data_IF_680791101944
#
_entry.id   IF_680791101944
#
_cell.length_a   1.000
_cell.length_b   1.000
_cell.length_c   1.000
_cell.angle_alpha   90.00
_cell.angle_beta   90.00
_cell.angle_gamma   90.00
#
_symmetry.space_group_name_H-M   'P 1'
#
loop_
_entity.id
_entity.type
_entity.pdbx_description
1 polymer ?
#
# COMPACT_ATOMS: atom_id res chain seq x y z
N UNK A 1 16.48 -14.95 22.82
CA UNK A 1 15.23 -14.50 22.83
C UNK A 1 15.39 -14.91 21.37
N UNK A 2 14.31 -15.44 20.59
CA UNK A 2 13.50 -15.46 19.62
C UNK A 2 12.70 -15.01 19.16
N UNK A 3 13.01 -13.73 18.56
CA UNK A 3 12.14 -12.42 18.05
C UNK A 3 11.43 -13.11 17.11
N UNK A 4 10.41 -13.30 17.17
CA UNK A 4 9.83 -13.78 16.34
C UNK A 4 8.97 -12.39 15.43
N UNK A 5 8.95 -12.22 13.98
CA UNK A 5 8.95 -10.96 13.58
C UNK A 5 7.31 -10.66 13.51
N UNK A 6 7.43 -9.41 14.03
CA UNK A 6 5.73 -9.14 14.72
C UNK A 6 4.80 -9.85 13.35
N UNK A 7 3.54 -9.69 13.81
CA UNK A 7 1.95 -10.40 12.94
C UNK A 7 1.95 -9.60 12.47
N UNK A 8 1.79 -8.42 12.43
CA UNK A 8 1.27 -7.46 11.84
C UNK A 8 1.97 -6.07 11.49
N UNK A 9 1.69 -5.29 10.82
CA UNK A 9 2.55 -3.99 9.92
C UNK A 9 2.54 -3.02 11.40
N UNK A 10 3.26 -2.41 11.36
CA UNK A 10 3.87 -1.46 12.72
C UNK A 10 3.33 -0.22 11.07
N UNK A 11 2.53 0.93 10.72
CA UNK A 11 2.92 1.90 9.98
C UNK A 11 3.41 3.22 11.29
N UNK A 12 3.81 3.85 10.39
CA UNK A 12 4.13 5.75 11.25
C UNK A 12 4.75 6.47 10.13
N UNK A 13 3.88 7.89 10.40
CA UNK A 13 4.07 8.57 9.76
C UNK A 13 4.36 9.90 9.76
N UNK A 14 5.30 10.81 8.87
CA UNK A 14 5.81 12.29 9.45
C UNK A 14 5.25 12.95 7.89
N UNK A 15 4.76 14.23 8.32
CA UNK A 15 4.81 15.62 7.15
C UNK A 15 6.07 16.40 7.44
N UNK A 16 6.77 16.39 6.10
CA UNK A 16 8.14 17.00 6.02
C UNK A 16 8.19 17.82 4.85
N UNK A 17 8.51 18.85 4.74
CA UNK A 17 8.43 19.95 3.76
C UNK A 17 7.75 19.55 2.43
N UNK A 18 6.22 19.20 2.74
CA UNK A 18 5.68 19.39 1.38
C UNK A 18 4.96 17.91 1.17
N UNK A 19 5.52 17.01 1.48
CA UNK A 19 5.44 15.26 1.65
C UNK A 19 5.18 15.11 2.28
N UNK A 20 4.39 13.84 2.11
CA UNK A 20 4.11 12.96 3.78
C UNK A 20 4.69 11.57 3.46
N UNK A 21 5.74 11.49 4.74
CA UNK A 21 6.64 9.55 4.63
C UNK A 21 6.04 9.10 5.32
N UNK A 22 5.91 7.89 5.05
CA UNK A 22 5.14 6.72 5.43
C UNK A 22 6.12 5.69 5.73
N UNK A 23 6.44 4.83 6.99
CA UNK A 23 7.62 3.64 7.58
C UNK A 23 6.32 3.17 7.20
N UNK A 24 6.98 1.64 6.95
CA UNK A 24 6.27 0.44 7.07
C UNK A 24 7.07 -0.53 7.89
N UNK A 25 7.38 -1.35 9.07
CA UNK A 25 7.89 -2.07 9.92
C UNK A 25 6.90 -3.88 9.66
N UNK A 26 7.43 -4.63 9.34
CA UNK A 26 6.45 -5.78 9.56
C UNK A 26 6.26 -6.14 8.11
N UNK A 27 4.97 -6.87 8.33
CA UNK A 27 4.13 -7.84 7.30
C UNK A 27 3.19 -7.08 7.11
N UNK A 28 3.31 -6.31 5.52
CA UNK A 28 2.12 -5.35 5.01
C UNK A 28 1.17 -6.19 4.52
N UNK A 29 -0.02 -6.47 5.07
CA UNK A 29 -1.22 -7.41 4.96
C UNK A 29 -2.59 -6.76 4.38
N UNK A 30 -3.49 -7.47 4.36
CA UNK A 30 -4.75 -6.69 4.13
C UNK A 30 -5.59 -6.18 5.33
N UNK A 31 -4.49 -7.03 6.41
CA UNK A 31 -5.37 -5.75 7.50
C UNK A 31 -4.99 -4.74 7.83
N UNK A 32 -3.81 -4.61 7.15
CA UNK A 32 -2.50 -3.07 7.52
C UNK A 32 -3.01 -2.51 6.19
N UNK A 33 -4.15 -3.09 5.05
CA UNK A 33 -4.62 -2.13 3.57
C UNK A 33 -5.26 -1.08 4.00
N UNK A 34 -6.64 -1.52 4.63
CA UNK A 34 -7.46 -1.16 5.18
C UNK A 34 -7.23 0.63 5.62
N UNK A 35 -6.23 0.83 7.03
CA UNK A 35 -6.36 1.84 8.02
C UNK A 35 -4.99 2.64 6.64
N UNK A 36 -4.02 2.16 6.33
CA UNK A 36 -3.28 2.45 5.71
C UNK A 36 -4.27 3.71 4.49
N UNK A 37 -4.86 2.42 3.24
CA UNK A 37 -5.63 3.18 2.34
C UNK A 37 -6.85 4.62 2.89
N UNK A 38 -7.08 4.56 4.04
CA UNK A 38 -7.93 5.47 4.50
C UNK A 38 -7.15 6.59 4.70
N UNK A 39 -5.92 6.72 5.13
CA UNK A 39 -5.16 7.47 5.21
C UNK A 39 -4.64 7.99 4.62
N UNK A 40 -4.35 7.43 3.34
CA UNK A 40 -3.66 7.65 1.97
C UNK A 40 -4.47 8.56 1.34
N UNK A 41 -6.02 8.35 1.50
CA UNK A 41 -7.36 9.39 0.52
C UNK A 41 -7.09 10.26 1.84
N UNK A 42 -7.27 10.22 3.13
CA UNK A 42 -7.19 11.85 3.58
C UNK A 42 -5.71 12.60 3.14
N UNK A 43 -5.00 12.12 3.03
CA UNK A 43 -3.71 13.13 2.67
C UNK A 43 -3.94 13.74 1.31
N UNK A 44 -4.34 12.54 0.29
CA UNK A 44 -5.13 13.35 -1.19
C UNK A 44 -6.20 14.16 -0.64
N UNK A 45 -6.92 14.31 0.20
CA UNK A 45 -8.21 15.01 0.38
C UNK A 45 -7.55 16.56 0.81
N UNK A 46 -6.47 16.52 1.96
CA UNK A 46 -6.00 17.36 2.16
C UNK A 46 -5.09 18.41 1.23
N UNK A 47 -4.78 17.53 0.03
CA UNK A 47 -4.02 18.12 -1.13
C UNK A 47 -2.24 17.70 -0.84
N UNK A 48 -2.33 16.96 -0.37
CA UNK A 48 -1.07 16.29 -0.36
C UNK A 48 -0.76 15.23 -1.86
N UNK A 49 0.42 15.65 -2.66
CA UNK A 49 0.50 14.79 -3.84
C UNK A 49 2.11 14.10 -3.83
N UNK A 50 2.50 14.01 -2.63
CA UNK A 50 4.08 13.69 -2.82
C UNK A 50 4.07 12.87 -1.73
N UNK A 51 4.31 11.65 -2.15
CA UNK A 51 4.49 10.53 -0.75
C UNK A 51 5.98 9.71 -1.08
N UNK A 52 6.26 9.36 0.40
CA UNK A 52 7.74 8.55 -0.10
C UNK A 52 7.34 7.24 1.14
N UNK A 53 7.10 5.73 0.67
CA UNK A 53 7.16 4.86 1.84
C UNK A 53 8.81 4.19 1.55
N UNK A 54 8.80 4.29 2.85
CA UNK A 54 10.06 3.96 3.34
C UNK A 54 9.63 2.01 3.79
N UNK A 55 10.65 1.36 3.73
CA UNK A 55 10.30 0.06 3.14
C UNK A 55 11.75 -0.87 3.91
N UNK A 56 12.54 -0.61 4.51
CA UNK A 56 14.04 -1.23 5.34
C UNK A 56 13.38 -1.98 6.67
N UNK A 57 12.02 -1.72 6.84
CA UNK A 57 12.11 -2.70 7.93
C UNK A 57 10.55 -3.21 7.53
N UNK A 58 10.27 -3.53 6.08
CA UNK A 58 9.31 -4.08 5.73
C UNK A 58 9.18 -5.60 5.13
N UNK A 59 9.04 -6.41 5.80
CA UNK A 59 9.40 -7.98 5.34
C UNK A 59 8.37 -8.31 4.43
N UNK A 60 7.66 -8.41 4.34
CA UNK A 60 6.51 -9.03 3.50
C UNK A 60 5.46 -7.78 3.26
N UNK A 61 5.61 -8.00 1.61
CA UNK A 61 3.91 -7.68 1.42
C UNK A 61 3.21 -8.27 1.16
N UNK A 62 1.60 -8.25 0.84
CA UNK A 62 0.91 -9.28 0.18
C UNK A 62 0.08 -8.45 -0.94
N UNK A 63 -0.67 -8.99 -2.41
CA UNK A 63 -1.03 -8.14 -3.33
C UNK A 63 -2.26 -7.50 -2.98
N UNK A 64 -3.13 -7.31 -1.92
CA UNK A 64 -4.17 -6.40 -1.44
C UNK A 64 -3.29 -5.09 -1.24
N UNK A 65 -2.20 -5.33 -0.43
CA UNK A 65 -1.31 -4.19 -0.21
C UNK A 65 -0.99 -3.51 -1.29
N UNK A 66 0.05 -4.17 -2.24
CA UNK A 66 0.85 -3.76 -3.49
C UNK A 66 -1.21 -2.78 -4.37
N UNK A 67 -1.81 -3.62 -4.47
CA UNK A 67 -2.86 -3.06 -5.22
C UNK A 67 -3.49 -1.55 -4.71
N UNK A 68 -3.57 -1.91 -3.33
CA UNK A 68 -3.71 -0.66 -2.59
C UNK A 68 -2.77 0.62 -3.25
N UNK A 69 -1.53 0.64 -3.11
CA UNK A 69 -0.20 1.12 -3.41
C UNK A 69 -0.56 1.23 -4.64
N UNK A 70 -0.56 0.49 -6.00
CA UNK A 70 -1.07 0.56 -7.30
C UNK A 70 -1.79 1.38 -7.42
N UNK A 71 -2.74 1.51 -7.21
CA UNK A 71 -4.18 2.37 -6.87
C UNK A 71 -3.90 4.08 -6.60
N UNK A 72 -2.82 4.06 -5.73
CA UNK A 72 -2.35 5.60 -5.51
C UNK A 72 -1.90 5.90 -6.36
N UNK A 73 -0.28 4.98 -6.60
CA UNK A 73 0.39 5.41 -7.50
C UNK A 73 -0.15 6.08 -8.43
N UNK A 74 -1.30 5.46 -9.50
CA UNK A 74 -2.01 5.59 -10.82
C UNK A 74 -2.66 6.58 -10.63
N UNK A 75 -3.16 7.09 -9.32
CA UNK A 75 -4.08 8.49 -9.22
C UNK A 75 -2.96 9.49 -8.90
N UNK A 76 -2.07 9.08 -8.50
CA UNK A 76 -1.33 10.72 -8.53
C UNK A 76 -0.48 10.56 -10.00
N UNK A 77 -0.31 9.69 -10.82
CA UNK A 77 0.17 9.90 -12.18
C UNK A 77 -0.75 10.26 -12.99
N UNK A 78 -2.22 10.30 -12.37
CA UNK A 78 -3.32 11.16 -13.62
C UNK A 78 -3.63 12.72 -13.57
N UNK A 79 -2.88 12.76 -12.19
CA UNK A 79 -2.72 14.64 -11.77
C UNK A 79 -2.27 15.26 -12.70
N UNK A 80 -2.53 16.51 -13.47
CA UNK A 80 -1.71 17.38 -13.61
C UNK A 80 -0.68 18.28 -12.87
N UNK A 81 -0.29 17.51 -11.64
CA UNK A 81 0.49 18.25 -10.69
C UNK A 81 1.93 17.84 -11.04
N UNK A 82 3.06 18.55 -11.59
CA UNK A 82 4.48 18.00 -11.73
C UNK A 82 5.00 17.55 -10.40
N UNK A 83 4.34 18.22 -9.23
CA UNK A 83 5.14 17.31 -8.20
C UNK A 83 4.49 16.46 -7.54
N UNK A 84 3.35 15.64 -8.15
CA UNK A 84 2.95 14.31 -7.78
C UNK A 84 3.82 13.45 -8.15
N UNK A 85 4.07 12.25 -6.97
CA UNK A 85 4.77 10.68 -6.98
C UNK A 85 4.82 10.41 -5.65
N UNK A 86 5.09 9.23 -6.28
CA UNK A 86 5.00 8.13 -5.12
C UNK A 86 6.34 7.52 -4.91
N UNK A 87 6.89 7.83 -4.05
CA UNK A 87 8.21 6.85 -4.01
C UNK A 87 8.55 5.68 -3.07
N UNK A 88 8.85 4.26 -3.43
CA UNK A 88 9.22 3.56 -2.22
C UNK A 88 10.96 3.35 -2.45
N UNK A 89 11.00 3.70 -0.98
CA UNK A 89 12.80 3.62 -0.41
C UNK A 89 12.99 2.51 0.29
N UNK A 90 13.96 2.00 -0.06
CA UNK A 90 15.03 0.49 0.90
C UNK A 90 13.88 -0.37 0.84
N UNK A 91 13.49 -0.57 -0.60
CA UNK A 91 12.54 -1.73 -0.43
C UNK A 91 13.55 -3.10 -0.50
N UNK A 92 13.40 -4.32 0.45
CA UNK A 92 14.08 -5.35 0.35
C UNK A 92 13.71 -5.97 -1.38
N UNK A 93 14.79 -7.08 -1.68
CA UNK A 93 14.71 -7.89 -2.89
C UNK A 93 12.98 -8.97 -3.02
N UNK A 94 12.56 -9.07 -2.08
CA UNK A 94 11.20 -10.19 -2.02
C UNK A 94 10.17 -8.89 -2.49
N UNK A 95 10.10 -7.74 -1.76
CA UNK A 95 8.80 -6.82 -2.44
C UNK A 95 9.24 -6.57 -3.63
N UNK A 96 10.24 -6.18 -4.11
CA UNK A 96 10.74 -6.04 -5.71
C UNK A 96 10.31 -6.78 -6.23
N UNK A 97 10.80 -8.27 -5.93
CA UNK A 97 10.22 -9.14 -6.96
C UNK A 97 9.11 -9.83 -7.06
N UNK A 98 8.74 -9.11 -5.63
CA UNK A 98 6.44 -9.27 -6.04
C UNK A 98 6.37 -8.16 -6.84
N UNK A 99 6.63 -6.73 -6.61
CA UNK A 99 5.87 -5.63 -7.58
C UNK A 99 6.61 -5.86 -9.03
N UNK A 100 7.44 -6.47 -9.18
CA UNK A 100 8.06 -6.62 -10.76
C UNK A 100 7.21 -7.59 -11.17
N UNK A 101 7.01 -9.09 -10.59
CA UNK A 101 6.13 -10.40 -10.91
C UNK A 101 4.75 -9.56 -11.36
N UNK A 102 3.96 -8.59 -10.32
CA UNK A 102 2.68 -8.50 -10.78
C UNK A 102 2.89 -7.28 -11.82
N UNK A 103 3.85 -6.73 -12.47
CA UNK A 103 4.02 -5.86 -13.60
C UNK A 103 3.85 -4.84 -13.36
N UNK A 104 4.11 -4.15 -12.35
CA UNK A 104 3.46 -2.72 -11.30
C UNK A 104 4.82 -1.75 -11.16
N UNK A 105 6.16 -2.18 -11.34
CA UNK A 105 7.48 -1.77 -10.91
C UNK A 105 7.25 -0.27 -11.68
N UNK A 106 7.21 0.00 -13.25
CA UNK A 106 6.87 1.36 -13.53
C UNK A 106 5.80 2.40 -13.00
N UNK A 107 5.22 1.45 -12.23
CA UNK A 107 4.11 2.71 -11.59
C UNK A 107 4.87 3.08 -10.21
N UNK A 108 6.05 3.03 -9.87
CA UNK A 108 6.54 3.15 -8.93
C UNK A 108 8.20 3.69 -9.19
N UNK A 109 8.50 4.82 -8.34
CA UNK A 109 9.59 5.72 -8.06
C UNK A 109 10.63 4.89 -7.28
N UNK A 110 11.64 4.31 -7.71
CA UNK A 110 12.30 3.15 -6.72
C UNK A 110 13.74 3.67 -5.96
N UNK A 111 14.02 3.94 -4.90
CA UNK A 111 15.48 4.42 -4.48
C UNK A 111 16.30 3.52 -3.76
N UNK A 112 16.92 2.82 -3.85
CA UNK A 112 17.86 2.39 -2.88
C UNK A 112 19.06 3.05 -2.06
N UNK A 113 19.31 4.56 -2.37
CA UNK A 113 20.42 4.99 -1.76
C UNK A 113 19.42 5.87 -0.71
N UNK A 114 20.42 6.56 0.29
CA UNK A 114 20.01 7.21 1.52
C UNK A 114 19.23 8.37 1.16
N UNK A 115 18.31 9.02 1.29
CA UNK A 115 17.59 9.50 1.34
C UNK A 115 17.25 10.49 2.32
N UNK A 116 17.58 11.78 1.87
CA UNK A 116 17.93 12.71 3.02
C UNK A 116 16.64 12.68 4.15
N UNK A 117 15.36 12.78 3.75
CA UNK A 117 14.05 12.37 4.25
C UNK A 117 14.29 10.84 5.62
N UNK A 118 15.37 9.83 5.08
CA UNK A 118 15.32 8.73 6.14
C UNK A 118 15.89 9.46 7.89
N UNK A 119 16.87 10.54 7.67
CA UNK A 119 16.86 11.30 9.09
C UNK A 119 15.64 11.45 10.04
N UNK A 120 15.15 12.71 8.79
CA UNK A 120 13.92 13.41 9.51
C UNK A 120 13.25 12.26 10.01
N UNK A 121 12.79 11.07 8.99
CA UNK A 121 11.65 10.22 9.48
C UNK A 121 11.63 9.88 10.36
N UNK A 122 12.52 9.70 10.71
CA UNK A 122 12.61 8.67 12.26
C UNK A 122 12.89 9.54 13.54
N UNK A 123 13.22 11.04 13.53
CA UNK A 123 13.19 11.74 14.52
C UNK A 123 11.62 12.49 14.54
N UNK A 124 10.80 12.70 13.51
CA UNK A 124 9.42 13.42 13.79
C UNK A 124 7.97 12.24 13.19
N UNK A 125 8.11 10.80 13.50
CA UNK A 125 7.06 9.97 13.08
C UNK A 125 6.30 9.90 14.13
N UNK A 126 4.90 9.65 13.73
CA UNK A 126 3.75 8.99 14.96
C UNK A 126 3.06 7.97 14.19
N UNK A 127 3.04 7.16 15.13
CA UNK A 127 2.63 5.95 14.89
C UNK A 127 1.31 6.18 14.24
N UNK A 128 0.91 5.72 12.85
CA UNK A 128 -1.09 5.20 12.68
C UNK A 128 -1.75 4.52 13.34
N UNK A 129 -2.74 4.87 13.57
CA UNK A 129 -3.57 4.66 14.20
C UNK A 129 -3.97 2.81 13.37
N UNK A 130 -3.63 1.54 13.96
CA UNK A 130 -4.11 0.68 13.08
C UNK A 130 -5.41 -0.18 13.35
N UNK A 131 -6.20 0.64 13.14
CA UNK A 131 -8.08 -0.02 13.11
C UNK A 131 -8.64 -0.47 12.34
N UNK A 132 -8.22 -2.08 12.43
CA UNK A 132 -8.46 -2.86 11.21
C UNK A 132 -10.36 -2.63 11.13
N UNK A 133 -10.15 -2.85 9.93
CA UNK A 133 -11.20 -2.93 9.07
C UNK A 133 -12.32 -3.95 9.37
N UNK A 134 -13.50 -4.06 8.97
CA UNK A 134 -14.40 -4.92 9.06
C UNK A 134 -14.68 -5.78 8.41
N UNK A 135 -14.89 -7.17 8.08
CA UNK A 135 -14.72 -8.23 7.00
C UNK A 135 -14.91 -7.57 5.56
N UNK A 136 -16.31 -7.19 5.80
CA UNK A 136 -16.64 -6.42 4.91
C UNK A 136 -15.63 -5.67 4.03
N UNK A 137 -15.11 -4.26 4.85
CA UNK A 137 -14.36 -3.40 3.94
C UNK A 137 -12.82 -4.28 3.99
N UNK A 138 -12.14 -5.20 4.21
CA UNK A 138 -11.33 -5.98 3.99
C UNK A 138 -11.55 -6.58 2.55
N UNK A 139 -12.36 -7.20 2.25
CA UNK A 139 -13.68 -7.98 1.53
C UNK A 139 -13.21 -7.13 0.13
N UNK A 140 -13.76 -5.82 0.78
CA UNK A 140 -13.91 -4.33 -0.55
C UNK A 140 -12.77 -4.35 -1.44
N UNK A 141 -11.72 -4.23 0.06
CA UNK A 141 -10.59 -3.48 -0.03
C UNK A 141 -9.47 -4.41 -0.72
N UNK A 142 -9.50 -5.67 -0.62
CA UNK A 142 -9.14 -6.41 -1.81
C UNK A 142 -9.75 -6.49 -2.57
N UNK A 143 -10.53 -6.77 -3.00
CA UNK A 143 -11.29 -7.32 -4.40
C UNK A 143 -10.86 -5.57 -5.20
N UNK A 144 -11.17 -4.50 -4.62
CA UNK A 144 -10.40 -3.28 -5.16
C UNK A 144 -9.06 -3.45 -5.80
N UNK A 145 -8.45 -3.58 -4.95
CA UNK A 145 -6.39 -4.06 -5.35
C UNK A 145 -6.41 -4.53 -5.85
N UNK A 146 -7.34 -6.01 -6.26
CA UNK A 146 -6.72 -7.33 -6.91
C UNK A 146 -7.29 -6.79 -8.72
N UNK A 147 -8.82 -5.97 -8.41
CA UNK A 147 -8.90 -5.47 -10.03
C UNK A 147 -7.98 -4.49 -10.20
N UNK A 148 -7.46 -3.47 -9.53
CA UNK A 148 -6.46 -2.44 -10.11
C UNK A 148 -5.26 -3.27 -10.46
N UNK A 149 -4.89 -4.56 -9.70
CA UNK A 149 -3.51 -5.13 -10.72
C UNK A 149 -4.03 -5.80 -11.68
N UNK A 150 -5.13 -6.40 -12.18
CA UNK A 150 -5.58 -7.12 -13.45
C UNK A 150 -5.98 -5.58 -13.98
N UNK A 151 -6.18 -4.52 -13.83
CA UNK A 151 -6.40 -3.46 -14.93
C UNK A 151 -4.62 -2.74 -15.74
N UNK A 152 -3.63 -3.20 -14.56
CA UNK A 152 -3.04 -2.27 -14.57
C UNK A 152 -1.79 -3.32 -15.41
N UNK A 153 -1.97 -4.46 -15.20
CA UNK A 153 -1.15 -5.68 -16.28
C UNK A 153 -2.36 -6.88 -16.33
N UNK A 154 -2.16 -6.67 -17.63
CA UNK A 154 -2.91 -8.52 -18.10
C UNK A 154 -2.27 -9.59 -17.81
N UNK A 155 -1.30 -10.18 -17.12
CA UNK A 155 -1.25 -10.78 -16.84
C UNK A 155 -2.20 -11.43 -15.27
N UNK A 156 -2.09 -10.18 -14.83
CA UNK A 156 -2.86 -10.66 -13.36
C UNK A 156 -4.40 -10.89 -13.79
N UNK A 157 -4.58 -10.89 -14.65
CA UNK A 157 -6.18 -11.00 -15.05
C UNK A 157 -6.51 -13.03 -14.66
N UNK A 158 -5.43 -13.64 -15.06
CA UNK A 158 -5.81 -15.03 -15.08
C UNK A 158 -5.01 -15.08 -13.16
N UNK A 159 -3.98 -14.66 -12.78
CA UNK A 159 -3.47 -14.51 -11.46
C UNK A 159 -4.82 -14.88 -10.34
N UNK A 160 -5.35 -13.38 -11.07
CA UNK A 160 -6.26 -13.06 -9.45
C UNK A 160 -8.16 -12.74 -10.23
N UNK A 161 -8.48 -14.31 -11.38
CA UNK A 161 -9.92 -14.35 -11.52
C UNK A 161 -10.65 -15.31 -10.68
N UNK A 162 -10.23 -16.37 -9.49
CA UNK A 162 -11.02 -16.81 -8.90
C UNK A 162 -11.17 -16.13 -7.77
N UNK A 163 -10.19 -15.45 -7.13
CA UNK A 163 -10.08 -14.57 -5.90
C UNK A 163 -11.05 -13.36 -6.03
N UNK A 164 -10.80 -12.84 -7.14
CA UNK A 164 -11.65 -11.73 -7.52
C UNK A 164 -13.11 -12.14 -7.51
N UNK A 165 -13.22 -13.54 -8.04
CA UNK A 165 -14.61 -13.95 -8.11
C UNK A 165 -15.30 -14.52 -7.03
N UNK A 166 -14.58 -15.06 -5.77
CA UNK A 166 -14.93 -15.40 -4.56
C UNK A 166 -15.48 -14.18 -3.72
N UNK A 167 -14.90 -13.40 -3.82
CA UNK A 167 -14.74 -11.96 -2.56
C UNK A 167 -15.83 -11.08 -3.40
N UNK A 168 -15.88 -11.06 -4.73
CA UNK A 168 -17.50 -10.49 -5.17
C UNK A 168 -18.87 -11.65 -4.98
N UNK A 169 -18.81 -13.00 -5.13
CA UNK A 169 -19.47 -13.58 -4.46
C UNK A 169 -19.67 -13.30 -2.41
N UNK A 170 -19.05 -13.33 -1.99
CA UNK A 170 -18.62 -12.95 -0.92
C UNK A 170 -19.47 -11.84 -0.34
N UNK A 171 -19.15 -10.33 -1.11
CA UNK A 171 -19.77 -9.43 -0.81
C UNK A 171 -21.36 -9.32 -1.54
N UNK A 172 -21.73 -10.00 -2.27
CA UNK A 172 -23.21 -9.79 -3.02
C UNK A 172 -23.81 -10.92 -1.64
N UNK A 173 -23.36 -11.89 -0.98
CA UNK A 173 -24.26 -13.05 -0.12
C UNK A 173 -24.23 -12.64 1.27
N UNK A 174 -23.02 -11.22 1.64
CA UNK A 174 -23.15 -10.68 2.52
C UNK A 174 -23.97 -9.10 2.69
N UNK A 175 -25.36 -9.08 1.67
CA UNK A 175 -25.65 -7.65 1.50
C UNK A 175 -27.40 -7.98 1.78
N UNK A 176 -27.82 -9.49 1.42
CA UNK A 176 -29.12 -9.74 2.08
C UNK A 176 -29.18 -9.55 3.71
N UNK A 177 -30.37 -8.72 4.03
CA UNK A 177 -30.85 -8.63 5.20
C UNK A 177 -31.52 -10.26 5.26
N UNK A 178 -31.55 -10.57 6.54
CA UNK A 178 -32.36 -12.10 7.03
C UNK A 178 -33.63 -10.81 7.18
#
# INVERSE_FOLDING_TARGET
MNDMPPKHAEIRVAHLEGMVCIRIKGRATVHSSVPFKRFMLEQLDLGHRSFVIELSQCLVMDSTFLGVLASLAAQLQDTDAASAHLELVHANERVLGLIDNLGVLDWFEIRQASHEADASLRTHETPLAMEEGSRQEMAKTSLKAHRTLMALHPSNQEKFKDVTAYLEKELGSSSLPE
#
